data_IF_606093262994
#
_entry.id   IF_606093262994
#
_cell.length_a   1.000
_cell.length_b   1.000
_cell.length_c   1.000
_cell.angle_alpha   90.00
_cell.angle_beta   90.00
_cell.angle_gamma   90.00
#
_symmetry.space_group_name_H-M   'P 1'
#
loop_
_entity.id
_entity.type
_entity.pdbx_description
1 polymer ?
#
# COMPACT_ATOMS: atom_id res chain seq x y z
N UNK A 1 -11.05 -16.57 -44.96
CA UNK A 1 -10.61 -16.41 -43.06
C UNK A 1 -11.77 -16.87 -42.60
N UNK A 2 -11.58 -18.37 -42.02
CA UNK A 2 -12.62 -18.67 -40.75
C UNK A 2 -12.77 -18.17 -40.02
N UNK A 3 -14.04 -17.45 -39.49
CA UNK A 3 -14.16 -16.34 -38.60
C UNK A 3 -14.21 -17.37 -36.88
N UNK A 4 -13.93 -18.52 -36.71
CA UNK A 4 -13.85 -19.67 -36.03
C UNK A 4 -12.06 -19.54 -35.13
N UNK A 5 -11.52 -18.59 -35.95
CA UNK A 5 -10.28 -18.58 -35.68
C UNK A 5 -10.13 -17.06 -35.47
N UNK A 6 -10.87 -16.16 -35.78
CA UNK A 6 -10.71 -14.72 -35.53
C UNK A 6 -11.61 -14.24 -34.12
N UNK A 7 -12.79 -14.96 -33.59
CA UNK A 7 -12.93 -15.63 -32.69
C UNK A 7 -12.12 -16.06 -31.47
N UNK A 8 -11.39 -16.93 -31.82
CA UNK A 8 -10.17 -17.43 -31.18
C UNK A 8 -9.26 -16.74 -30.65
N UNK A 9 -8.77 -16.19 -31.45
CA UNK A 9 -7.35 -15.25 -31.64
C UNK A 9 -7.90 -13.95 -30.47
N UNK A 10 -8.94 -13.16 -30.80
CA UNK A 10 -9.73 -12.01 -29.96
C UNK A 10 -9.67 -12.54 -28.37
N UNK A 11 -10.24 -13.62 -28.13
CA UNK A 11 -10.57 -13.92 -26.73
C UNK A 11 -9.31 -14.07 -25.84
N UNK A 12 -8.07 -15.15 -26.68
CA UNK A 12 -7.01 -15.25 -26.41
C UNK A 12 -6.02 -13.63 -25.94
N UNK A 13 -6.34 -12.74 -26.68
CA UNK A 13 -5.11 -11.78 -26.91
C UNK A 13 -6.65 -10.68 -25.17
N UNK A 14 -7.75 -10.76 -25.53
CA UNK A 14 -8.13 -10.41 -23.99
C UNK A 14 -7.87 -10.56 -22.67
N UNK A 15 -7.99 -12.15 -22.75
CA UNK A 15 -7.11 -12.97 -21.61
C UNK A 15 -5.72 -12.31 -21.40
N UNK A 16 -4.77 -12.21 -22.17
CA UNK A 16 -3.24 -11.83 -21.84
C UNK A 16 -3.54 -10.82 -21.37
N UNK A 17 -3.74 -9.48 -22.05
CA UNK A 17 -4.29 -8.39 -21.60
C UNK A 17 -4.50 -8.06 -20.21
N UNK A 18 -5.57 -9.05 -20.07
CA UNK A 18 -6.08 -9.11 -18.25
C UNK A 18 -4.99 -9.75 -17.49
N UNK A 19 -4.31 -10.81 -17.87
CA UNK A 19 -2.92 -11.42 -16.71
C UNK A 19 -1.99 -10.05 -17.30
N UNK A 20 -1.79 -8.88 -18.21
CA UNK A 20 -0.52 -8.14 -17.83
C UNK A 20 -1.00 -7.09 -16.67
N UNK A 21 -2.38 -7.22 -16.94
CA UNK A 21 -3.07 -5.91 -15.52
C UNK A 21 -2.86 -6.64 -13.78
N UNK A 22 -3.04 -7.74 -13.91
CA UNK A 22 -2.99 -8.52 -12.72
C UNK A 22 -1.53 -8.31 -12.09
N UNK A 23 -0.61 -8.98 -13.21
CA UNK A 23 0.83 -8.54 -13.45
C UNK A 23 1.20 -7.39 -12.55
N UNK A 24 0.75 -6.04 -13.47
CA UNK A 24 1.16 -4.82 -13.21
C UNK A 24 0.88 -4.37 -11.84
N UNK A 25 -0.60 -4.72 -11.38
CA UNK A 25 -1.17 -4.45 -9.94
C UNK A 25 -0.84 -4.89 -8.93
N UNK A 26 0.05 -6.36 -8.95
CA UNK A 26 0.61 -7.54 -8.48
C UNK A 26 1.94 -6.40 -7.73
N UNK A 27 2.27 -5.47 -8.94
CA UNK A 27 4.13 -5.30 -8.63
C UNK A 27 3.23 -3.69 -7.55
N UNK A 28 2.28 -2.76 -8.44
CA UNK A 28 1.86 -2.26 -7.41
C UNK A 28 2.02 -2.12 -6.13
N UNK A 29 0.79 -3.37 -5.94
CA UNK A 29 1.15 -3.72 -4.16
C UNK A 29 2.05 -3.66 -3.77
N UNK A 30 3.15 -4.72 -4.12
CA UNK A 30 4.55 -4.80 -3.30
C UNK A 30 4.82 -3.54 -3.29
N UNK A 31 5.24 -2.81 -4.24
CA UNK A 31 5.42 -1.32 -4.05
C UNK A 31 4.94 -0.48 -3.20
N UNK A 32 3.83 -0.79 -3.12
CA UNK A 32 2.90 0.42 -1.93
C UNK A 32 3.32 -0.49 -0.55
N UNK A 33 3.45 -1.62 -0.25
CA UNK A 33 3.61 -2.58 0.98
C UNK A 33 5.15 -1.78 1.25
N UNK A 34 5.62 -2.34 0.61
CA UNK A 34 7.37 -2.02 0.99
C UNK A 34 7.42 -0.54 1.20
N UNK A 35 6.55 0.48 0.58
CA UNK A 35 6.43 1.82 1.04
C UNK A 35 6.00 2.51 2.21
N UNK A 36 5.07 1.35 2.31
CA UNK A 36 4.30 1.41 3.73
C UNK A 36 5.16 0.87 5.18
N UNK A 37 6.20 -0.07 4.67
CA UNK A 37 7.35 -0.84 5.79
C UNK A 37 8.14 0.51 5.92
N UNK A 38 8.76 0.83 4.90
CA UNK A 38 9.79 2.28 5.12
C UNK A 38 9.66 2.64 5.84
N UNK A 39 8.05 3.88 5.58
CA UNK A 39 7.63 4.69 6.11
C UNK A 39 6.97 4.42 7.36
N UNK A 40 6.89 3.04 7.79
CA UNK A 40 6.98 2.76 9.55
C UNK A 40 8.31 2.20 10.42
N UNK A 41 9.18 2.26 9.49
CA UNK A 41 10.14 2.16 10.03
C UNK A 41 10.66 4.03 10.64
N UNK A 42 10.79 4.62 9.43
CA UNK A 42 11.35 6.01 9.83
C UNK A 42 10.03 6.87 10.71
N UNK A 43 9.04 6.31 10.81
CA UNK A 43 7.76 6.88 11.71
C UNK A 43 8.65 6.64 13.10
N UNK A 44 8.45 5.34 13.69
CA UNK A 44 9.44 4.52 14.86
C UNK A 44 10.60 5.14 14.97
N UNK A 45 11.34 5.19 13.75
CA UNK A 45 13.12 5.98 14.20
C UNK A 45 12.48 7.86 14.42
N UNK A 46 11.66 8.24 14.34
CA UNK A 46 11.54 9.58 14.77
C UNK A 46 10.92 9.64 16.02
N UNK A 47 10.62 8.53 16.29
CA UNK A 47 9.52 8.79 17.94
C UNK A 47 11.18 8.56 19.06
N UNK A 48 12.44 7.30 18.76
CA UNK A 48 13.26 7.40 18.71
C UNK A 48 14.36 8.54 18.86
N UNK A 49 14.74 9.32 17.75
CA UNK A 49 14.69 10.19 17.67
C UNK A 49 14.61 11.43 18.96
N UNK A 50 13.43 11.49 18.94
CA UNK A 50 12.48 12.08 20.11
C UNK A 50 12.91 11.90 21.74
N UNK A 51 13.42 10.73 22.15
CA UNK A 51 13.46 9.91 23.24
C UNK A 51 14.81 10.17 23.60
N UNK A 52 15.52 10.25 22.46
CA UNK A 52 17.22 10.67 22.55
C UNK A 52 17.49 11.77 23.34
N UNK A 53 16.55 12.71 23.16
CA UNK A 53 16.63 14.25 23.28
C UNK A 53 15.77 14.38 24.16
N UNK A 54 14.80 14.09 24.93
CA UNK A 54 14.15 14.03 26.07
C UNK A 54 13.80 13.19 26.84
N UNK A 55 14.11 12.60 26.39
CA UNK A 55 14.37 11.14 27.82
C UNK A 55 13.19 10.44 26.94
N UNK A 56 12.98 9.12 27.37
CA UNK A 56 11.95 7.61 27.84
C UNK A 56 10.46 7.95 27.52
N UNK A 57 9.87 8.17 26.70
CA UNK A 57 8.03 7.85 26.46
C UNK A 57 7.77 7.03 28.05
N UNK A 58 6.88 7.47 28.52
CA UNK A 58 5.79 6.37 29.47
C UNK A 58 4.62 5.68 29.19
N UNK A 59 5.13 4.91 29.02
CA UNK A 59 4.27 3.95 28.23
C UNK A 59 3.67 3.95 26.84
N UNK A 60 3.12 3.28 26.08
CA UNK A 60 2.92 3.18 24.58
C UNK A 60 2.45 4.55 24.03
N UNK A 61 2.44 5.23 23.15
CA UNK A 61 2.46 6.46 22.64
C UNK A 61 0.69 6.37 22.35
N UNK A 62 -0.34 7.62 22.87
CA UNK A 62 -1.68 7.55 22.55
C UNK A 62 -2.01 9.11 22.50
N UNK A 63 -2.59 8.79 21.55
CA UNK A 63 -3.17 10.57 21.43
C UNK A 63 -4.01 11.23 21.69
N UNK A 64 -4.56 10.98 22.85
CA UNK A 64 -5.48 11.53 24.19
C UNK A 64 -4.61 11.98 25.05
N UNK A 65 -3.41 11.13 25.54
CA UNK A 65 -2.79 12.00 26.61
C UNK A 65 -1.99 13.27 25.92
N UNK A 66 -2.02 14.21 27.14
CA UNK A 66 -1.27 15.55 26.84
C UNK A 66 0.21 14.97 27.11
N UNK A 67 0.49 14.11 27.92
CA UNK A 67 2.29 13.86 28.49
C UNK A 67 2.55 14.11 26.92
N UNK A 68 1.95 13.04 25.86
CA UNK A 68 2.14 12.32 24.72
C UNK A 68 2.22 13.62 23.18
N UNK A 69 1.82 14.85 23.52
CA UNK A 69 1.41 16.19 22.69
C UNK A 69 2.65 16.19 21.79
N UNK A 70 3.75 16.64 22.67
CA UNK A 70 4.99 16.92 22.56
C UNK A 70 5.70 16.02 21.46
N UNK A 71 5.55 14.78 21.54
CA UNK A 71 6.21 13.54 20.85
C UNK A 71 5.65 13.75 19.43
N UNK A 72 4.12 13.50 19.69
CA UNK A 72 3.22 13.59 18.51
C UNK A 72 3.20 14.82 17.57
N UNK A 73 3.57 16.14 18.07
CA UNK A 73 3.93 17.17 17.42
C UNK A 73 5.34 17.05 16.35
N UNK A 74 6.10 16.50 17.25
CA UNK A 74 7.61 16.03 16.19
C UNK A 74 7.54 15.09 15.33
N UNK A 75 6.83 13.72 15.42
CA UNK A 75 6.68 12.76 14.77
C UNK A 75 5.22 12.94 13.80
N UNK A 76 4.69 14.42 13.75
CA UNK A 76 3.70 14.34 12.95
C UNK A 76 3.40 14.08 11.55
N UNK A 77 4.77 14.51 10.74
CA UNK A 77 5.15 14.07 9.54
C UNK A 77 5.64 13.03 9.01
N UNK A 78 6.13 12.40 10.25
CA UNK A 78 6.62 10.64 9.68
C UNK A 78 4.99 9.56 9.80
N UNK A 79 4.52 10.32 10.98
CA UNK A 79 3.02 9.63 11.32
C UNK A 79 2.22 9.58 10.09
N UNK A 80 2.14 10.89 9.26
CA UNK A 80 0.90 11.32 8.12
C UNK A 80 1.66 10.54 6.94
N UNK A 81 3.14 10.05 6.54
CA UNK A 81 3.47 9.48 5.58
C UNK A 81 3.14 8.23 5.60
N UNK A 82 3.78 7.51 6.72
CA UNK A 82 3.09 6.09 7.22
C UNK A 82 1.46 5.69 7.21
N UNK A 83 1.00 6.74 7.41
CA UNK A 83 -0.86 6.58 7.28
C UNK A 83 -0.93 6.85 5.51
N UNK A 84 -0.44 7.49 4.84
CA UNK A 84 -0.58 7.81 3.27
C UNK A 84 -0.12 6.59 2.82
N UNK A 85 1.04 6.35 3.02
CA UNK A 85 1.45 5.08 2.33
C UNK A 85 0.71 3.57 3.26
N UNK A 86 0.28 3.54 4.40
CA UNK A 86 -0.82 2.78 4.46
C UNK A 86 -2.13 2.49 3.34
N UNK A 87 -2.72 3.74 3.26
CA UNK A 87 -3.92 4.05 2.06
C UNK A 87 -3.54 3.46 1.10
N UNK A 88 -2.18 3.87 0.54
CA UNK A 88 -2.08 3.49 -0.88
C UNK A 88 -1.80 2.03 -1.30
N UNK A 89 -1.14 1.39 -0.06
CA UNK A 89 -1.09 0.24 -0.14
C UNK A 89 -2.54 -1.12 0.15
N UNK A 90 -3.59 -0.19 0.78
CA UNK A 90 -4.67 -0.78 0.79
C UNK A 90 -5.60 -0.37 -0.90
N UNK A 91 -4.99 0.82 -1.38
CA UNK A 91 -6.03 0.99 -2.73
C UNK A 91 -4.86 -0.10 -4.17
N UNK A 92 -4.07 0.07 -3.66
CA UNK A 92 -2.75 -0.52 -4.70
C UNK A 92 -4.04 -2.37 -4.80
N UNK A 93 -4.31 -2.82 -3.50
CA UNK A 93 -4.98 -4.51 -2.78
C UNK A 93 -5.98 -4.54 -3.81
N UNK A 94 -6.82 -3.22 -3.60
CA UNK A 94 -8.15 -3.02 -4.04
C UNK A 94 -8.15 -3.05 -5.70
N UNK A 95 -7.15 -2.82 -6.61
CA UNK A 95 -7.16 -2.52 -8.31
C UNK A 95 -6.43 -3.97 -7.99
N UNK A 96 -5.88 -4.85 -7.52
CA UNK A 96 -5.38 -6.21 -7.98
C UNK A 96 -6.24 -7.03 -7.48
N UNK A 97 -7.33 -7.30 -6.45
CA UNK A 97 -8.77 -7.38 -6.13
C UNK A 97 -9.84 -7.44 -7.42
N UNK A 98 -9.77 -6.63 -8.05
CA UNK A 98 -10.43 -5.95 -8.84
C UNK A 98 -9.75 -6.73 -10.44
N UNK A 99 -8.68 -6.61 -10.47
CA UNK A 99 -8.42 -6.89 -11.80
C UNK A 99 -8.47 -8.42 -11.79
N UNK A 100 -8.17 -9.49 -10.45
CA UNK A 100 -8.39 -10.97 -10.80
C UNK A 100 -9.74 -11.07 -10.90
N UNK A 101 -10.71 -10.11 -9.96
CA UNK A 101 -12.48 -10.77 -10.54
C UNK A 101 -12.52 -10.23 -12.15
N UNK A 102 -11.80 -9.41 -13.28
CA UNK A 102 -12.01 -9.81 -14.47
C UNK A 102 -11.42 -10.70 -14.97
N UNK A 103 -10.48 -10.92 -14.44
CA UNK A 103 -9.73 -12.18 -15.11
C UNK A 103 -10.65 -13.56 -15.18
N UNK A 104 -11.29 -13.51 -13.62
CA UNK A 104 -12.11 -14.81 -13.41
C UNK A 104 -13.24 -14.73 -14.14
N UNK A 105 -13.86 -14.11 -14.28
CA UNK A 105 -15.57 -13.74 -15.01
C UNK A 105 -15.12 -13.08 -16.71
N UNK A 106 -14.06 -13.44 -17.04
CA UNK A 106 -14.05 -13.36 -18.72
C UNK A 106 -14.66 -14.26 -19.57
N UNK A 107 -15.55 -14.15 -20.14
CA UNK A 107 -16.19 -14.88 -21.47
C UNK A 107 -15.15 -15.44 -22.16
#
# INVERSE_FOLDING_TARGET
>A
MNMNNVLNFTTNAGALAQMMLVAQASMDLWEAEHSAVCARYDYHESIRRYEEQHGPLVGMLNAKSKAHAAVRKFTAKTYDAHQASKRNAYNAKRRLDNACRKLAFHP
#
